data_IF_775855463747
#
_entry.id   IF_775855463747
#
_cell.length_a   1.000
_cell.length_b   1.000
_cell.length_c   1.000
_cell.angle_alpha   90.00
_cell.angle_beta   90.00
_cell.angle_gamma   90.00
#
_symmetry.space_group_name_H-M   'P 1'
#
loop_
_entity.id
_entity.type
_entity.pdbx_description
1 polymer ?
#
# COMPACT_ATOMS: atom_id res chain seq x y z
N UNK A 1 37.18 -0.89 14.57
CA UNK A 1 35.44 -0.17 14.22
C UNK A 1 35.03 0.88 15.55
N UNK A 2 34.80 2.07 15.60
CA UNK A 2 34.90 3.04 16.54
C UNK A 2 33.34 3.12 16.57
N UNK A 3 32.48 3.02 17.34
CA UNK A 3 31.26 3.12 17.87
C UNK A 3 30.29 4.53 17.02
N UNK A 4 31.29 5.37 16.43
CA UNK A 4 30.93 6.97 15.53
C UNK A 4 30.56 6.36 14.28
N UNK A 5 31.39 5.27 13.80
CA UNK A 5 31.21 4.69 12.33
C UNK A 5 30.08 4.06 12.25
N UNK A 6 29.69 2.92 12.89
CA UNK A 6 28.58 2.19 13.39
C UNK A 6 27.30 3.03 13.65
N UNK A 7 27.36 4.39 14.07
CA UNK A 7 26.12 5.12 14.10
C UNK A 7 26.21 5.57 12.95
N UNK A 8 27.02 6.22 12.24
CA UNK A 8 26.73 6.83 11.32
C UNK A 8 26.29 6.19 9.72
N UNK A 9 26.51 5.05 9.47
CA UNK A 9 26.67 3.93 9.00
C UNK A 9 24.97 3.57 8.93
N UNK A 10 24.57 3.40 10.42
CA UNK A 10 22.85 3.14 11.05
C UNK A 10 22.10 4.60 10.34
N UNK A 11 22.57 5.80 10.57
CA UNK A 11 22.18 6.79 10.21
C UNK A 11 21.60 6.63 8.71
N UNK A 12 22.77 6.75 7.64
CA UNK A 12 22.61 6.63 6.80
C UNK A 12 21.91 5.44 5.90
N UNK A 13 21.81 4.54 6.24
CA UNK A 13 21.17 3.41 6.36
C UNK A 13 19.57 3.26 6.14
N UNK A 14 19.41 4.14 7.13
CA UNK A 14 17.72 5.02 7.71
C UNK A 14 17.27 5.56 6.82
N UNK A 15 18.06 6.50 6.26
CA UNK A 15 17.75 7.73 5.72
C UNK A 15 17.81 7.46 4.18
N UNK A 16 18.38 6.56 4.05
CA UNK A 16 18.02 5.77 2.19
C UNK A 16 17.48 5.22 1.91
N UNK A 17 16.94 4.29 3.07
CA UNK A 17 15.95 3.45 3.22
C UNK A 17 14.27 3.87 3.52
N UNK A 18 14.52 4.95 3.87
CA UNK A 18 13.03 5.40 4.02
C UNK A 18 12.86 5.97 2.53
N UNK A 19 14.09 6.72 1.82
CA UNK A 19 13.67 7.49 0.72
C UNK A 19 13.45 6.00 -0.27
N UNK A 20 14.04 4.97 -0.39
CA UNK A 20 13.82 4.00 -1.17
C UNK A 20 12.39 3.58 -1.22
N UNK A 21 12.28 3.41 0.29
CA UNK A 21 10.90 2.71 0.53
C UNK A 21 9.35 3.87 0.04
N UNK A 22 9.65 5.00 0.35
CA UNK A 22 8.76 6.22 -0.26
C UNK A 22 8.78 6.14 -1.66
N UNK A 23 9.99 5.79 -2.40
CA UNK A 23 9.63 6.02 -3.72
C UNK A 23 8.83 4.26 -4.48
N UNK A 24 9.37 3.60 -3.63
CA UNK A 24 9.03 2.28 -4.21
C UNK A 24 7.32 1.54 -3.86
N UNK A 25 6.89 2.53 -2.50
CA UNK A 25 5.15 2.47 -2.59
C UNK A 25 4.17 3.59 -2.92
N UNK A 26 5.08 4.96 -3.75
CA UNK A 26 4.46 5.95 -4.58
C UNK A 26 4.49 5.20 -5.63
N UNK A 27 5.64 4.58 -6.39
CA UNK A 27 5.12 3.90 -7.73
C UNK A 27 4.11 2.71 -7.17
N UNK A 28 4.18 1.63 -6.77
CA UNK A 28 3.12 0.45 -6.58
C UNK A 28 1.79 1.52 -6.35
N UNK A 29 1.59 2.27 -5.16
CA UNK A 29 0.36 3.17 -5.12
C UNK A 29 -0.43 3.61 -6.64
N UNK A 30 0.84 4.23 -7.61
CA UNK A 30 0.47 4.67 -8.89
C UNK A 30 -0.13 3.71 -9.89
N UNK A 31 1.04 2.34 -10.10
CA UNK A 31 0.03 1.09 -10.28
C UNK A 31 -1.33 0.53 -10.24
N UNK A 32 -1.52 0.79 -9.34
CA UNK A 32 -2.32 0.90 -8.60
C UNK A 32 -3.84 1.63 -8.84
N UNK A 33 -3.79 2.45 -9.12
CA UNK A 33 -4.61 3.47 -9.89
C UNK A 33 -4.93 3.40 -11.16
N UNK A 34 -4.14 2.66 -12.04
CA UNK A 34 -4.13 2.29 -12.87
C UNK A 34 -4.52 1.12 -13.26
N UNK A 35 -4.11 0.04 -12.55
CA UNK A 35 -4.94 -1.27 -12.41
C UNK A 35 -5.86 -1.73 -11.47
N UNK A 36 -6.55 -1.73 -10.76
CA UNK A 36 -7.11 -1.94 -9.36
C UNK A 36 -7.51 -3.60 -9.59
N UNK A 37 -7.34 -4.64 -10.59
CA UNK A 37 -7.31 -5.49 -10.78
C UNK A 37 -6.49 -6.88 -10.08
N UNK A 38 -5.32 -6.50 -10.47
CA UNK A 38 -3.93 -6.93 -9.46
C UNK A 38 -4.06 -6.89 -7.27
N UNK A 39 -4.70 -5.47 -6.96
CA UNK A 39 -5.07 -5.41 -5.88
C UNK A 39 -6.12 -5.75 -5.30
N UNK A 40 -7.67 -6.65 -6.08
CA UNK A 40 -8.06 -7.29 -5.27
C UNK A 40 -9.49 -6.88 -4.14
N UNK A 41 -9.40 -7.09 -3.50
CA UNK A 41 -10.00 -6.64 -1.72
C UNK A 41 -9.33 -6.33 -0.71
N UNK A 42 -7.88 -6.03 -1.29
CA UNK A 42 -6.40 -5.30 -0.63
C UNK A 42 -6.77 -3.56 -0.15
N UNK A 43 -6.99 -3.41 0.98
CA UNK A 43 -6.64 -2.26 1.65
C UNK A 43 -5.22 -1.54 2.09
N UNK A 44 -4.78 -0.56 1.69
CA UNK A 44 -3.44 -0.29 1.98
C UNK A 44 -3.49 1.57 3.27
N UNK A 45 -4.60 1.47 3.18
CA UNK A 45 -4.51 2.18 4.33
C UNK A 45 -5.94 2.73 5.67
N UNK A 46 -6.33 3.29 6.67
CA UNK A 46 -6.99 3.74 7.79
C UNK A 46 -8.27 4.12 6.57
N UNK A 47 -8.30 5.18 5.71
CA UNK A 47 -9.09 5.39 4.64
C UNK A 47 -10.30 4.41 3.75
N UNK A 48 -9.10 3.41 3.01
CA UNK A 48 -9.62 2.69 2.02
C UNK A 48 -10.44 1.43 2.61
N UNK A 49 -10.72 1.38 3.85
CA UNK A 49 -11.58 0.24 4.97
C UNK A 49 -12.74 0.78 5.14
N UNK A 50 -12.60 2.28 5.12
CA UNK A 50 -13.80 2.59 5.72
C UNK A 50 -14.81 3.31 3.97
N UNK A 51 -13.90 3.36 2.84
CA UNK A 51 -14.35 3.74 1.67
C UNK A 51 -15.24 2.71 1.30
N UNK A 52 -14.22 1.18 1.21
CA UNK A 52 -14.66 0.22 0.96
C UNK A 52 -15.92 -0.41 1.79
N UNK A 53 -16.12 -0.29 3.16
CA UNK A 53 -16.99 -0.33 3.80
C UNK A 53 -18.38 0.15 3.62
N UNK A 54 -18.55 2.09 3.39
CA UNK A 54 -19.47 2.27 3.30
C UNK A 54 -20.03 2.13 1.84
N UNK A 55 -19.41 1.71 0.86
CA UNK A 55 -19.53 0.87 -0.21
C UNK A 55 -20.45 -0.26 -0.58
N UNK A 56 -19.94 -0.95 0.30
CA UNK A 56 -20.94 -2.06 0.79
C UNK A 56 -22.13 -1.54 1.11
N UNK A 57 -21.94 -1.07 2.01
CA UNK A 57 -23.05 -0.56 2.96
C UNK A 57 -24.62 0.19 2.32
N UNK A 58 -23.23 1.19 1.30
CA UNK A 58 -25.04 2.06 0.44
C UNK A 58 -25.24 0.94 -0.34
N UNK A 59 -24.83 0.20 -0.74
CA UNK A 59 -25.25 -1.14 -1.91
C UNK A 59 -26.46 -1.92 -0.81
N UNK A 60 -26.20 -2.03 -0.05
CA UNK A 60 -27.20 -2.91 1.12
C UNK A 60 -28.39 -2.06 1.40
N UNK A 61 -28.00 -1.26 1.42
CA UNK A 61 -29.57 0.28 1.71
C UNK A 61 -30.20 0.58 0.50
N UNK A 62 -29.25 0.06 -0.85
CA UNK A 62 -30.04 0.95 -1.73
C UNK A 62 -31.32 -0.40 -2.48
N UNK A 63 -31.22 -1.42 -1.71
CA UNK A 63 -32.41 -2.66 -1.73
C UNK A 63 -33.47 -2.18 -0.52
N UNK A 64 -34.66 -1.74 -1.26
CA UNK A 64 -35.82 -1.31 -1.09
C UNK A 64 -36.29 -2.33 0.28
N UNK A 65 -35.95 -3.10 0.73
CA UNK A 65 -36.29 -4.12 1.62
C UNK A 65 -35.56 -3.76 3.23
N UNK A 66 -35.97 -4.56 3.83
CA UNK A 66 -35.12 -5.51 5.15
C UNK A 66 -33.82 -5.87 4.99
N UNK A 67 -33.02 -5.07 5.77
CA UNK A 67 -31.63 -5.34 5.83
C UNK A 67 -31.69 -6.49 5.76
N UNK A 68 -30.62 -7.59 5.19
CA UNK A 68 -30.02 -8.98 5.80
C UNK A 68 -29.15 -9.51 6.89
N UNK A 69 -29.66 -10.61 7.25
CA UNK A 69 -28.76 -10.61 8.54
C UNK A 69 -27.82 -11.30 7.75
N UNK A 70 -26.37 -10.89 8.33
CA UNK A 70 -25.18 -10.82 7.97
C UNK A 70 -23.89 -12.01 8.87
N UNK A 71 -22.91 -12.67 8.73
CA UNK A 71 -22.43 -13.39 9.41
C UNK A 71 -20.89 -13.08 8.74
N UNK A 72 -20.13 -13.24 10.03
CA UNK A 72 -18.91 -12.12 10.07
C UNK A 72 -17.72 -13.04 10.41
N UNK A 73 -16.51 -13.74 9.84
CA UNK A 73 -15.07 -14.06 10.37
C UNK A 73 -14.07 -13.14 10.58
N UNK A 74 -13.47 -13.29 11.65
CA UNK A 74 -12.35 -12.70 11.72
C UNK A 74 -11.37 -13.68 12.07
N UNK A 75 -10.19 -13.36 10.91
CA UNK A 75 -8.88 -14.46 11.44
C UNK A 75 -7.95 -13.80 11.13
N UNK A 76 -6.90 -14.00 11.66
CA UNK A 76 -5.23 -13.37 12.33
C UNK A 76 -4.20 -14.24 11.65
N UNK A 77 -3.27 -13.16 10.84
CA UNK A 77 -2.00 -13.84 9.87
C UNK A 77 -0.91 -14.52 10.84
N UNK A 78 -0.83 -15.49 11.23
CA UNK A 78 0.59 -15.67 12.55
C UNK A 78 1.88 -15.50 11.07
N UNK A 79 2.85 -14.50 11.87
CA UNK A 79 4.02 -14.32 10.77
C UNK A 79 4.43 -14.10 9.75
N UNK A 80 3.22 -12.93 9.39
CA UNK A 80 3.22 -12.33 8.04
C UNK A 80 4.09 -11.94 7.07
N UNK A 81 5.16 -11.84 7.80
CA UNK A 81 6.36 -10.40 7.46
C UNK A 81 7.32 -12.05 7.26
N UNK A 82 7.51 -13.00 8.44
CA UNK A 82 8.60 -14.10 8.35
C UNK A 82 8.59 -15.18 7.10
N UNK A 83 7.41 -15.05 6.77
CA UNK A 83 6.55 -16.08 6.17
C UNK A 83 6.33 -15.60 4.46
N UNK A 84 6.91 -14.80 4.07
CA UNK A 84 6.71 -14.10 2.90
C UNK A 84 7.24 -15.15 2.05
N UNK A 85 7.08 -15.83 0.81
CA UNK A 85 7.88 -16.39 -0.53
C UNK A 85 8.36 -14.58 -1.00
N UNK A 86 9.84 -15.16 -0.94
CA UNK A 86 11.07 -13.90 -1.45
C UNK A 86 10.43 -14.13 -3.36
N UNK A 87 10.84 -15.84 -3.23
CA UNK A 87 10.45 -15.66 -5.19
C UNK A 87 9.39 -15.29 -5.56
N UNK A 88 7.64 -15.55 -4.93
CA UNK A 88 6.67 -14.89 -5.33
C UNK A 88 6.32 -13.60 -5.21
N UNK A 89 6.97 -12.68 -3.73
CA UNK A 89 7.14 -11.34 -4.13
C UNK A 89 7.80 -10.93 -5.13
N UNK A 90 9.18 -11.10 -5.68
CA UNK A 90 9.47 -10.80 -6.61
C UNK A 90 8.70 -11.17 -8.20
N UNK A 91 8.38 -11.92 -8.46
CA UNK A 91 7.07 -12.54 -9.31
C UNK A 91 5.86 -11.47 -9.93
N UNK A 92 5.22 -11.15 -8.15
CA UNK A 92 4.02 -10.44 -8.68
C UNK A 92 4.55 -8.94 -8.73
N UNK A 93 5.70 -8.49 -8.03
CA UNK A 93 6.13 -7.21 -8.28
C UNK A 93 6.91 -6.94 -9.47
N UNK A 94 7.30 -7.71 -10.27
CA UNK A 94 7.28 -7.57 -11.71
C UNK A 94 6.19 -7.87 -12.76
N UNK A 95 4.79 -8.14 -12.13
CA UNK A 95 4.03 -8.31 -13.27
C UNK A 95 3.51 -6.79 -12.94
N UNK A 96 3.36 -6.25 -11.97
CA UNK A 96 2.94 -4.86 -11.47
C UNK A 96 3.65 -4.17 -12.19
N UNK A 97 5.33 -4.10 -11.78
CA UNK A 97 5.81 -3.42 -12.37
C UNK A 97 6.30 -2.90 -14.23
N UNK A 98 6.26 -4.40 -14.72
CA UNK A 98 6.69 -4.41 -16.15
C UNK A 98 7.92 -4.35 -16.92
N UNK A 99 8.62 -4.39 -15.88
CA UNK A 99 10.06 -3.91 -16.50
C UNK A 99 10.42 -3.95 -17.88
N UNK A 100 10.00 -4.74 -18.67
CA UNK A 100 10.56 -5.10 -20.31
C UNK A 100 9.50 -3.99 -20.53
N UNK A 101 8.79 -2.77 -20.24
CA UNK A 101 7.88 -1.62 -20.62
C UNK A 101 9.08 -0.29 -20.23
N UNK A 102 9.95 -0.63 -20.09
CA UNK A 102 10.77 0.51 -19.18
C UNK A 102 9.83 1.79 -18.88
N UNK A 103 9.10 1.69 -18.23
CA UNK A 103 8.63 2.94 -18.01
C UNK A 103 9.21 3.39 -16.94
N UNK A 104 8.88 4.90 -17.03
CA UNK A 104 9.33 6.17 -16.82
C UNK A 104 8.95 6.59 -15.41
N UNK A 105 9.26 6.80 -14.27
CA UNK A 105 8.02 7.23 -12.88
C UNK A 105 8.64 8.79 -12.58
N UNK A 106 7.54 9.66 -12.56
CA UNK A 106 7.97 10.91 -12.36
C UNK A 106 7.03 11.17 -10.73
N UNK A 107 8.07 11.58 -9.57
CA UNK A 107 7.38 11.57 -8.42
C UNK A 107 7.54 13.17 -8.58
N UNK A 108 6.27 13.67 -8.25
CA UNK A 108 6.27 15.38 -8.23
C UNK A 108 5.89 15.41 -6.40
N UNK A 109 6.70 16.98 -5.88
CA UNK A 109 6.11 16.51 -4.64
C UNK A 109 5.74 18.32 -4.43
N UNK A 110 4.86 18.82 -3.44
CA UNK A 110 4.28 19.82 -3.63
C UNK A 110 3.79 20.00 -2.21
N UNK A 111 4.38 21.29 -2.02
CA UNK A 111 3.63 22.41 -0.67
C UNK A 111 2.26 22.61 -0.68
N UNK A 112 1.44 22.66 0.06
CA UNK A 112 0.09 22.89 0.11
C UNK A 112 0.04 24.27 1.20
N UNK A 113 -0.59 25.23 0.80
CA UNK A 113 -0.33 25.90 1.67
C UNK A 113 -1.94 26.31 2.06
N UNK A 114 -1.84 26.18 3.63
CA UNK A 114 -3.72 26.52 3.81
C UNK A 114 -3.62 27.77 4.60
N UNK A 115 -4.76 28.51 4.44
CA UNK A 115 -5.10 29.61 4.86
C UNK A 115 -6.05 29.05 5.87
N UNK A 116 -5.41 29.20 7.11
CA UNK A 116 -6.23 29.16 8.16
C UNK A 116 -6.86 30.19 9.01
N UNK A 117 -8.49 30.31 8.83
CA UNK A 117 -9.25 31.32 9.35
C UNK A 117 -10.27 30.65 10.45
#
# INVERSE_FOLDING_TARGET
ETMFQKNMLFYYRKCIWGKLQDIGISVLNYERTINTSYIGSSVFGRDDIYKSWKTFVKKVLKSDGEIPHFYYVKADVSRAFDSIPHDKLVEVISQVLKPEKKTVYCIRRYAVVMITG
#
